data_IF_303271098788
#
_entry.id   IF_303271098788
#
_cell.length_a   1.000
_cell.length_b   1.000
_cell.length_c   1.000
_cell.angle_alpha   90.00
_cell.angle_beta   90.00
_cell.angle_gamma   90.00
#
_symmetry.space_group_name_H-M   'P 1'
#
loop_
_entity.id
_entity.type
_entity.pdbx_description
1 polymer ?
#
# COMPACT_ATOMS: atom_id res chain seq x y z
N UNK A 1 34.22 -3.78 31.75
CA UNK A 1 33.47 -4.19 31.45
C UNK A 1 33.00 -3.46 29.89
N UNK A 2 32.76 -1.96 29.97
CA UNK A 2 31.88 -1.68 28.90
C UNK A 2 32.65 -1.30 27.45
N UNK A 3 33.95 -1.45 27.66
CA UNK A 3 34.57 -1.47 26.32
C UNK A 3 34.59 -2.99 25.53
N UNK A 4 34.22 -4.17 25.92
CA UNK A 4 34.19 -5.26 25.20
C UNK A 4 32.37 -5.08 24.45
N UNK A 5 31.91 -4.39 25.72
CA UNK A 5 30.30 -4.07 25.01
C UNK A 5 30.14 -3.56 24.08
N UNK A 6 31.03 -2.22 23.74
CA UNK A 6 30.62 -1.13 23.11
C UNK A 6 31.41 -2.14 21.59
N UNK A 7 32.57 -2.67 21.72
CA UNK A 7 33.30 -3.74 20.55
C UNK A 7 32.39 -5.04 20.21
N UNK A 8 31.43 -5.50 20.98
CA UNK A 8 30.84 -6.29 20.90
C UNK A 8 29.41 -5.96 19.81
N UNK A 9 28.79 -4.68 20.14
CA UNK A 9 27.64 -4.06 19.79
C UNK A 9 28.27 -3.72 18.48
N UNK A 10 29.51 -2.66 18.30
CA UNK A 10 29.93 -2.53 16.92
C UNK A 10 30.06 -3.77 15.96
N UNK A 11 30.41 -4.58 16.26
CA UNK A 11 30.54 -5.93 15.41
C UNK A 11 29.05 -6.24 15.25
N UNK A 12 28.52 -6.43 16.30
CA UNK A 12 26.47 -6.63 15.76
C UNK A 12 26.03 -5.67 14.67
N UNK A 13 27.16 -4.35 15.27
CA UNK A 13 26.18 -3.55 13.66
C UNK A 13 26.33 -3.74 12.29
N UNK A 14 27.85 -4.33 12.27
CA UNK A 14 28.62 -4.17 10.81
C UNK A 14 28.10 -5.70 10.23
N UNK A 15 27.55 -7.03 11.02
CA UNK A 15 26.97 -8.02 10.69
C UNK A 15 25.85 -8.00 10.05
N UNK A 16 25.01 -6.75 10.53
CA UNK A 16 23.70 -6.69 10.39
C UNK A 16 24.02 -5.81 9.18
N UNK A 17 24.66 -4.69 8.79
CA UNK A 17 25.07 -3.97 7.89
C UNK A 17 24.80 -4.83 6.60
N UNK A 18 25.82 -6.00 6.81
CA UNK A 18 26.58 -7.20 5.79
C UNK A 18 25.23 -7.67 5.17
N UNK A 19 24.78 -8.21 6.31
CA UNK A 19 23.26 -9.13 5.91
C UNK A 19 22.46 -8.07 5.44
N UNK A 20 21.98 -6.92 5.53
CA UNK A 20 21.25 -6.11 4.66
C UNK A 20 21.86 -5.87 3.46
N UNK A 21 23.09 -5.14 3.26
CA UNK A 21 23.66 -5.18 1.63
C UNK A 21 23.35 -6.40 1.13
N UNK A 22 23.75 -7.67 1.34
CA UNK A 22 23.62 -8.77 1.04
C UNK A 22 22.09 -9.23 0.11
N UNK A 23 21.07 -8.65 1.22
CA UNK A 23 19.57 -8.95 0.91
C UNK A 23 19.49 -7.77 -0.01
N UNK A 24 20.02 -6.75 0.06
CA UNK A 24 19.77 -5.84 -1.47
C UNK A 24 20.03 -6.57 -2.35
N UNK A 25 21.05 -7.24 -2.57
CA UNK A 25 22.30 -7.76 -3.75
C UNK A 25 21.85 -8.72 -4.35
N UNK A 26 20.87 -9.29 -3.72
CA UNK A 26 20.50 -11.40 -4.00
C UNK A 26 19.32 -11.01 -3.27
N UNK A 27 18.29 -10.46 -2.87
CA UNK A 27 16.69 -10.41 -2.12
C UNK A 27 16.51 -11.90 -2.58
N UNK A 28 16.19 -12.80 -3.63
CA UNK A 28 16.03 -13.73 -4.30
C UNK A 28 16.15 -15.20 -3.40
N UNK A 29 17.42 -15.05 -2.67
CA UNK A 29 18.57 -15.77 -1.61
C UNK A 29 18.76 -15.53 -0.54
N UNK A 30 18.87 -14.44 0.01
CA UNK A 30 19.14 -13.75 0.99
C UNK A 30 17.75 -13.20 1.53
N UNK A 31 16.53 -13.18 1.20
CA UNK A 31 15.22 -12.48 1.82
C UNK A 31 14.34 -13.19 1.78
N UNK A 32 14.08 -13.89 3.08
CA UNK A 32 13.20 -14.76 3.00
C UNK A 32 11.71 -14.38 2.80
N UNK A 33 11.54 -13.01 3.25
CA UNK A 33 10.12 -12.31 3.03
C UNK A 33 10.13 -12.32 1.40
N UNK A 34 11.38 -12.13 0.86
CA UNK A 34 11.06 -11.78 -1.02
C UNK A 34 10.62 -12.95 -1.75
N UNK A 35 10.96 -13.82 -0.16
CA UNK A 35 11.39 -15.73 -1.56
C UNK A 35 9.72 -16.09 -0.97
N UNK A 36 8.90 -15.79 0.01
CA UNK A 36 7.89 -16.19 -0.04
C UNK A 36 6.80 -14.96 -0.74
N UNK A 37 6.79 -13.99 -0.61
CA UNK A 37 6.46 -12.48 -1.32
C UNK A 37 6.11 -13.61 -2.97
N UNK A 38 7.21 -14.10 -3.37
CA UNK A 38 7.13 -14.28 -5.29
C UNK A 38 7.14 -15.33 -5.39
N UNK A 39 6.65 -16.40 -3.98
CA UNK A 39 5.96 -17.51 -4.46
C UNK A 39 4.55 -17.50 -4.35
N UNK A 40 4.52 -16.69 -3.65
CA UNK A 40 2.50 -16.16 -3.53
C UNK A 40 2.03 -15.71 -5.24
N UNK A 41 3.66 -14.73 -5.60
CA UNK A 41 2.76 -13.64 -6.95
C UNK A 41 3.49 -14.73 -8.57
N UNK A 42 4.00 -15.52 -7.98
CA UNK A 42 4.53 -16.61 -9.26
C UNK A 42 3.60 -18.01 -8.95
N UNK A 43 2.92 -17.93 -8.59
CA UNK A 43 1.80 -19.73 -8.31
C UNK A 43 0.58 -19.14 -9.63
N UNK A 44 0.62 -19.89 -10.34
CA UNK A 44 -0.47 -20.64 -11.21
C UNK A 44 -1.57 -20.37 -10.76
N UNK A 45 -2.64 -19.35 -10.87
CA UNK A 45 -3.72 -19.56 -9.66
C UNK A 45 -4.68 -18.18 -10.50
N UNK A 46 -5.81 -18.49 -10.36
CA UNK A 46 -7.28 -17.22 -11.26
C UNK A 46 -6.59 -15.81 -10.40
N UNK A 47 -6.48 -15.79 -9.30
CA UNK A 47 -6.32 -14.63 -8.85
C UNK A 47 -5.08 -13.76 -9.00
N UNK A 48 -4.33 -14.24 -9.92
CA UNK A 48 -3.06 -13.97 -9.68
C UNK A 48 -2.97 -13.52 -11.92
N UNK A 49 -2.81 -12.51 -11.70
CA UNK A 49 -2.85 -11.63 -13.24
C UNK A 49 -1.62 -11.31 -13.49
N UNK A 50 -1.05 -12.53 -14.46
CA UNK A 50 0.69 -12.46 -14.97
C UNK A 50 0.91 -11.70 -16.17
N UNK A 51 2.31 -11.51 -16.55
CA UNK A 51 2.10 -11.05 -18.40
C UNK A 51 2.22 -12.05 -19.16
N UNK A 52 1.83 -13.52 -19.13
CA UNK A 52 1.61 -14.35 -19.78
C UNK A 52 0.34 -14.23 -20.62
N UNK A 53 0.64 -14.96 -21.97
CA UNK A 53 -0.09 -14.48 -23.17
C UNK A 53 -1.55 -15.05 -22.86
N UNK A 54 -1.60 -15.90 -22.14
CA UNK A 54 -2.95 -16.84 -21.18
C UNK A 54 -3.83 -15.65 -20.82
N UNK A 55 -3.23 -14.66 -20.12
CA UNK A 55 -3.75 -13.33 -19.50
C UNK A 55 -3.99 -12.21 -20.49
N UNK A 56 -3.52 -12.20 -21.77
CA UNK A 56 -3.16 -10.77 -22.46
C UNK A 56 -4.67 -10.00 -22.75
N UNK A 57 -5.74 -11.09 -23.03
CA UNK A 57 -7.25 -10.48 -23.06
C UNK A 57 -7.43 -9.66 -21.38
N UNK A 58 -7.70 -10.25 -20.65
CA UNK A 58 -7.97 -9.91 -19.60
C UNK A 58 -7.62 -8.84 -19.13
N UNK A 59 -5.68 -8.93 -18.96
CA UNK A 59 -5.11 -7.62 -19.03
C UNK A 59 -5.57 -6.37 -19.75
N UNK A 60 -5.76 -6.74 -20.85
CA UNK A 60 -6.39 -5.77 -21.86
C UNK A 60 -7.89 -4.62 -21.57
N UNK A 61 -8.63 -5.73 -20.74
CA UNK A 61 -9.99 -5.47 -21.03
C UNK A 61 -9.79 -4.53 -19.04
N UNK A 62 -8.96 -5.09 -18.67
CA UNK A 62 -9.09 -4.77 -17.08
C UNK A 62 -8.34 -3.10 -17.32
N UNK A 63 -7.30 -3.11 -18.25
CA UNK A 63 -6.74 -2.12 -18.35
C UNK A 63 -7.66 -0.82 -19.24
N UNK A 64 -8.08 -1.32 -19.81
CA UNK A 64 -9.58 -0.37 -20.57
C UNK A 64 -10.61 0.16 -19.88
N UNK A 65 -11.11 -0.93 -18.98
CA UNK A 65 -12.07 -0.06 -18.32
C UNK A 65 -11.32 0.41 -16.93
N UNK A 66 -10.33 0.57 -16.18
CA UNK A 66 -9.65 1.47 -15.70
C UNK A 66 -9.35 2.88 -16.06
N UNK A 67 -8.46 2.67 -17.67
CA UNK A 67 -8.01 3.82 -18.05
C UNK A 67 -9.49 4.51 -18.06
N UNK A 68 -10.62 4.22 -18.35
CA UNK A 68 -11.92 5.25 -18.09
C UNK A 68 -12.41 5.31 -17.08
N UNK A 69 -12.09 4.83 -16.04
CA UNK A 69 -12.24 4.98 -14.36
C UNK A 69 -11.97 6.42 -14.04
N UNK A 70 -10.50 6.40 -14.45
CA UNK A 70 -9.25 6.78 -14.66
C UNK A 70 -9.73 8.49 -15.08
N UNK A 71 -9.83 8.71 -16.52
CA UNK A 71 -10.65 9.78 -17.26
C UNK A 71 -11.67 10.26 -16.53
N UNK A 72 -12.53 9.25 -16.28
CA UNK A 72 -14.11 9.97 -15.61
C UNK A 72 -13.99 10.27 -13.92
N UNK A 73 -12.90 10.51 -13.28
CA UNK A 73 -12.64 10.77 -12.11
C UNK A 73 -13.17 9.85 -11.07
N UNK A 74 -13.48 8.74 -11.50
CA UNK A 74 -14.06 7.95 -10.39
C UNK A 74 -13.11 7.13 -9.34
N UNK A 75 -13.35 6.75 -8.07
CA UNK A 75 -12.34 6.53 -7.00
C UNK A 75 -12.10 5.11 -7.60
N UNK A 76 -11.52 4.25 -7.49
CA UNK A 76 -10.36 4.97 -6.27
C UNK A 76 -9.20 5.59 -6.86
N UNK A 77 -8.81 7.27 -6.56
CA UNK A 77 -8.16 8.36 -7.05
C UNK A 77 -8.23 8.94 -6.37
N UNK A 78 -7.00 10.01 -6.00
CA UNK A 78 -6.59 11.20 -5.49
C UNK A 78 -6.88 12.18 -6.37
N UNK A 79 -7.37 13.28 -5.97
CA UNK A 79 -7.24 14.63 -6.49
C UNK A 79 -6.31 14.60 -7.37
N UNK A 80 -4.99 14.78 -7.39
CA UNK A 80 -4.03 15.19 -7.91
C UNK A 80 -2.74 13.94 -8.34
N UNK A 81 -3.83 12.53 -8.51
CA UNK A 81 -2.95 11.56 -8.85
C UNK A 81 -2.76 11.42 -10.54
N UNK A 82 -1.26 11.28 -10.79
CA UNK A 82 -1.36 11.06 -12.49
C UNK A 82 -1.45 9.63 -12.78
N UNK A 83 -1.12 8.81 -11.70
CA UNK A 83 -1.11 7.16 -11.93
C UNK A 83 -2.70 6.42 -11.53
N UNK A 84 -2.69 5.53 -12.13
CA UNK A 84 -4.09 4.88 -12.16
C UNK A 84 -3.88 3.01 -12.06
N UNK A 85 -2.66 3.21 -10.68
CA UNK A 85 -2.53 1.64 -10.54
C UNK A 85 -3.58 1.56 -9.64
N UNK A 86 -4.32 1.80 -9.02
CA UNK A 86 -5.50 1.69 -8.05
C UNK A 86 -6.81 1.46 -9.25
N UNK A 87 -6.85 1.74 -9.83
CA UNK A 87 -8.32 1.76 -11.08
C UNK A 87 -7.80 0.51 -11.48
N UNK A 88 -6.41 0.38 -12.01
CA UNK A 88 -6.39 -1.38 -12.58
C UNK A 88 -6.49 -2.77 -11.05
N UNK A 89 -5.98 -2.11 -10.20
CA UNK A 89 -6.36 -3.31 -8.93
C UNK A 89 -7.73 -3.09 -8.57
N UNK A 90 -8.27 -2.25 -8.99
CA UNK A 90 -9.80 -2.37 -8.58
C UNK A 90 -10.70 -2.84 -9.42
N UNK A 91 -10.57 -2.70 -10.73
CA UNK A 91 -10.77 -3.42 -11.53
C UNK A 91 -10.36 -4.98 -11.80
N UNK A 92 -9.03 -5.38 -11.14
CA UNK A 92 -9.34 -6.42 -10.75
C UNK A 92 -9.82 -7.66 -9.80
N UNK A 93 -9.67 -6.49 -8.83
CA UNK A 93 -10.46 -7.62 -7.19
C UNK A 93 -11.97 -7.58 -8.09
N UNK A 94 -12.56 -6.95 -8.80
CA UNK A 94 -14.35 -6.94 -9.20
C UNK A 94 -13.89 -8.22 -10.06
N UNK A 95 -13.08 -8.30 -10.99
CA UNK A 95 -12.92 -9.16 -12.02
C UNK A 95 -12.85 -10.61 -11.31
N UNK A 96 -11.36 -10.83 -9.93
CA UNK A 96 -11.41 -11.93 -9.58
C UNK A 96 -13.00 -12.31 -8.80
N UNK A 97 -13.58 -11.48 -7.95
CA UNK A 97 -14.74 -11.60 -7.03
C UNK A 97 -16.14 -12.09 -8.05
N UNK A 98 -16.04 -11.40 -9.00
CA UNK A 98 -17.40 -11.88 -10.40
C UNK A 98 -17.01 -13.38 -10.56
N UNK A 99 -15.37 -13.58 -10.78
CA UNK A 99 -15.16 -14.82 -11.46
C UNK A 99 -15.28 -16.19 -10.22
N UNK A 100 -15.11 -15.53 -8.73
CA UNK A 100 -15.19 -16.47 -7.79
C UNK A 100 -16.36 -16.80 -6.97
N UNK A 101 -17.56 -15.65 -7.49
CA UNK A 101 -18.78 -15.55 -6.86
C UNK A 101 -18.40 -15.36 -5.50
N UNK A 102 -17.60 -14.31 -5.01
CA UNK A 102 -16.75 -14.15 -3.65
C UNK A 102 -16.92 -12.94 -3.19
N UNK A 103 -16.46 -12.87 -1.64
CA UNK A 103 -16.98 -11.59 -1.00
C UNK A 103 -15.29 -11.02 -1.07
N UNK A 104 -14.99 -9.94 -0.72
CA UNK A 104 -14.35 -8.74 -1.21
C UNK A 104 -13.68 -8.25 0.41
N UNK A 105 -12.30 -8.63 0.82
CA UNK A 105 -11.71 -8.00 1.47
C UNK A 105 -10.72 -7.57 1.51
N UNK A 106 -10.53 -6.02 1.25
CA UNK A 106 -9.21 -4.96 1.25
C UNK A 106 -8.86 -4.80 2.81
N UNK A 107 -7.40 -4.75 2.81
CA UNK A 107 -6.66 -4.54 3.71
C UNK A 107 -5.81 -3.34 3.41
N UNK A 108 -6.01 -2.27 3.82
CA UNK A 108 -5.04 -0.39 3.26
C UNK A 108 -5.64 0.38 4.54
N UNK A 109 -4.74 1.12 4.87
CA UNK A 109 -4.34 2.22 5.49
C UNK A 109 -4.55 3.64 4.64
N UNK A 110 -4.72 3.35 3.55
CA UNK A 110 -4.84 4.53 2.11
C UNK A 110 -6.11 4.55 2.01
N UNK A 111 -6.52 6.10 2.28
CA UNK A 111 -7.72 6.80 1.97
C UNK A 111 -8.61 6.70 0.71
N UNK A 112 -7.39 5.80 -0.39
CA UNK A 112 -8.40 5.54 -1.39
C UNK A 112 -9.57 4.61 -1.81
N UNK A 113 -9.91 4.14 -1.11
CA UNK A 113 -10.69 2.83 -1.17
C UNK A 113 -11.40 3.07 0.50
N UNK A 114 -11.60 3.93 1.00
CA UNK A 114 -12.14 4.45 1.96
C UNK A 114 -11.77 4.80 3.05
N UNK A 115 -12.70 5.35 4.30
CA UNK A 115 -12.04 6.20 4.89
C UNK A 115 -11.90 5.70 6.69
N UNK A 116 -11.44 5.95 7.25
CA UNK A 116 -11.20 5.05 8.98
C UNK A 116 -11.95 6.04 9.77
N UNK A 117 -13.04 5.70 10.84
CA UNK A 117 -13.36 6.91 11.73
C UNK A 117 -13.50 6.51 12.89
N UNK A 118 -13.48 6.29 14.15
CA UNK A 118 -13.20 5.72 15.81
C UNK A 118 -13.09 4.18 15.72
N UNK A 119 -11.75 3.96 15.29
CA UNK A 119 -11.38 2.46 14.59
C UNK A 119 -12.30 1.24 14.19
N UNK A 120 -13.31 2.26 13.42
CA UNK A 120 -14.01 1.42 11.98
C UNK A 120 -13.30 1.56 10.80
N UNK A 121 -13.39 0.59 9.79
CA UNK A 121 -13.16 1.59 8.52
C UNK A 121 -14.68 1.36 7.87
N UNK A 122 -14.28 2.57 6.57
CA UNK A 122 -15.68 2.63 5.95
C UNK A 122 -15.16 2.28 4.48
N UNK A 123 -15.53 1.56 3.28
CA UNK A 123 -15.47 1.72 2.32
C UNK A 123 -16.53 2.87 2.00
N UNK A 124 -15.77 3.34 0.59
CA UNK A 124 -16.17 4.68 0.00
C UNK A 124 -17.50 3.81 -1.15
N UNK A 125 -18.73 4.94 -0.13
CA UNK A 125 -20.26 4.51 -0.91
C UNK A 125 -20.50 4.16 -2.54
N UNK A 126 -19.38 5.22 -3.36
CA UNK A 126 -18.96 4.78 -4.61
C UNK A 126 -18.81 3.22 -4.96
N UNK A 127 -17.43 2.83 -4.23
CA UNK A 127 -17.08 1.76 -4.50
C UNK A 127 -18.03 0.37 -4.06
N UNK A 128 -18.67 1.03 -3.38
CA UNK A 128 -19.77 -0.25 -2.07
C UNK A 128 -20.74 -0.78 -3.37
N UNK A 129 -21.42 0.76 -3.78
CA UNK A 129 -22.66 0.87 -4.81
C UNK A 129 -22.01 -0.12 -6.01
N UNK A 130 -21.16 0.26 -6.48
CA UNK A 130 -20.51 -0.14 -7.66
C UNK A 130 -20.25 -2.45 -7.31
N UNK A 131 -19.28 -2.38 -6.84
CA UNK A 131 -19.41 -3.80 -6.08
C UNK A 131 -21.06 -4.48 -6.09
N UNK A 132 -21.74 -3.96 -5.51
CA UNK A 132 -22.95 -4.65 -5.21
C UNK A 132 -23.92 -4.70 -6.72
N UNK A 133 -23.29 -3.65 -7.77
CA UNK A 133 -23.96 -4.12 -9.30
C UNK A 133 -23.31 -4.62 -9.92
N UNK A 134 -22.11 -4.34 -9.76
CA UNK A 134 -21.28 -5.51 -10.76
C UNK A 134 -20.90 -6.95 -10.16
N UNK A 135 -21.34 -7.31 -8.85
CA UNK A 135 -20.92 -8.69 -8.40
C UNK A 135 -22.02 -9.35 -7.85
N UNK A 136 -22.65 -8.67 -6.54
CA UNK A 136 -23.64 -9.16 -6.36
C UNK A 136 -24.66 -8.15 -4.71
N UNK A 137 -25.79 -7.62 -5.21
CA UNK A 137 -26.59 -6.78 -3.58
C UNK A 137 -26.16 -7.89 -2.28
N UNK A 138 -26.04 -9.08 -2.53
CA UNK A 138 -25.64 -10.32 -1.06
C UNK A 138 -24.43 -10.14 -0.49
N UNK A 139 -23.88 -9.86 -1.15
CA UNK A 139 -21.87 -9.97 -1.15
C UNK A 139 -21.13 -8.81 -0.50
N UNK A 140 -20.80 -9.31 0.76
CA UNK A 140 -19.62 -8.14 1.48
C UNK A 140 -18.83 -7.51 0.97
N UNK A 141 -18.23 -6.33 0.84
CA UNK A 141 -17.74 -5.60 0.37
C UNK A 141 -16.61 -4.86 1.95
N UNK A 142 -15.70 -5.36 2.34
CA UNK A 142 -15.17 -5.18 3.86
C UNK A 142 -13.46 -4.33 3.65
N UNK A 143 -13.50 -3.47 4.70
CA UNK A 143 -12.08 -2.64 4.63
C UNK A 143 -11.66 -2.73 5.85
N UNK A 144 -10.51 -3.05 6.14
CA UNK A 144 -9.57 -3.22 7.33
C UNK A 144 -8.39 -2.26 7.40
N UNK A 145 -7.95 -2.00 8.57
CA UNK A 145 -6.66 -0.86 8.39
C UNK A 145 -5.34 -2.39 8.73
N UNK A 146 -5.81 -3.38 9.29
CA UNK A 146 -5.17 -4.02 10.17
C UNK A 146 -5.08 -5.61 9.26
N UNK A 147 -3.87 -6.38 9.16
CA UNK A 147 -3.81 -7.78 8.47
C UNK A 147 -4.34 -8.80 9.26
N UNK A 148 -4.16 -8.45 10.61
CA UNK A 148 -4.40 -9.13 11.96
C UNK A 148 -5.94 -9.44 12.20
N UNK A 149 -6.66 -8.40 11.91
CA UNK A 149 -8.06 -7.59 11.83
C UNK A 149 -8.70 -8.68 10.48
N UNK A 150 -8.39 -8.56 9.42
CA UNK A 150 -9.03 -9.47 8.14
C UNK A 150 -8.57 -10.71 8.42
N UNK A 151 -7.10 -11.46 9.10
CA UNK A 151 -7.08 -12.75 9.13
C UNK A 151 -8.12 -13.31 10.27
N UNK A 152 -8.53 -12.77 11.56
CA UNK A 152 -9.14 -13.15 12.70
C UNK A 152 -10.91 -13.53 11.45
N UNK A 153 -11.09 -12.47 10.73
CA UNK A 153 -12.58 -12.45 10.09
C UNK A 153 -12.50 -13.83 8.92
N UNK A 154 -11.28 -14.23 8.69
CA UNK A 154 -10.72 -15.79 7.93
C UNK A 154 -10.78 -16.91 8.76
N UNK A 155 -10.60 -16.35 10.16
CA UNK A 155 -10.80 -17.63 11.41
C UNK A 155 -8.95 -18.18 11.47
N UNK A 156 -8.39 -17.20 10.88
CA UNK A 156 -6.84 -17.45 10.11
C UNK A 156 -6.15 -17.07 12.12
N UNK A 157 -5.71 -17.86 12.31
CA UNK A 157 -4.88 -17.84 14.10
C UNK A 157 -4.12 -17.06 14.33
N UNK A 158 -4.12 -15.83 14.85
CA UNK A 158 -3.02 -14.59 15.64
C UNK A 158 -2.53 -14.62 16.14
N UNK A 159 -1.16 -14.69 16.15
CA UNK A 159 -0.69 -14.73 17.73
C UNK A 159 -0.32 -13.48 18.50
N UNK A 160 -0.54 -13.32 20.06
CA UNK A 160 -0.25 -11.51 20.54
C UNK A 160 0.86 -11.20 19.85
N UNK A 161 2.23 -11.91 19.65
CA UNK A 161 3.54 -11.57 18.88
C UNK A 161 3.30 -11.04 17.80
N UNK A 162 2.10 -10.94 16.93
CA UNK A 162 2.16 -10.89 15.39
C UNK A 162 1.43 -9.68 15.86
N UNK A 163 0.65 -9.49 16.50
CA UNK A 163 -0.98 -8.14 16.32
C UNK A 163 0.44 -7.05 16.88
N UNK A 164 1.05 -7.47 18.48
CA UNK A 164 1.65 -6.54 18.71
C UNK A 164 3.36 -5.98 17.68
N UNK A 165 3.42 -6.75 17.10
CA UNK A 165 4.77 -6.64 15.82
C UNK A 165 3.68 -5.26 14.67
N UNK A 166 2.71 -5.37 14.25
CA UNK A 166 1.85 -4.55 13.63
C UNK A 166 1.59 -3.18 14.30
N UNK A 167 1.10 -3.36 15.92
CA UNK A 167 0.84 -2.06 16.06
C UNK A 167 1.81 -1.51 16.42
N UNK A 168 3.14 -1.82 16.75
CA UNK A 168 4.37 -1.27 16.57
C UNK A 168 4.97 -0.53 15.42
N UNK A 169 4.64 -1.61 14.01
CA UNK A 169 5.07 -1.13 13.16
C UNK A 169 4.16 0.28 12.47
N UNK A 170 2.92 0.14 13.14
CA UNK A 170 1.55 1.07 12.50
C UNK A 170 2.19 2.49 13.48
N UNK A 171 2.49 2.43 14.38
CA UNK A 171 3.00 3.39 16.00
C UNK A 171 4.03 4.04 15.06
N UNK A 172 4.99 2.94 14.67
CA UNK A 172 6.16 4.15 13.82
C UNK A 172 6.11 4.92 12.54
N UNK A 173 5.57 3.92 11.87
CA UNK A 173 4.87 4.72 10.79
C UNK A 173 4.12 6.53 10.82
N UNK A 174 2.83 6.61 11.61
CA UNK A 174 2.81 7.43 12.44
C UNK A 174 3.41 8.57 12.66
N UNK A 175 4.82 8.02 13.43
CA UNK A 175 5.77 9.35 14.38
C UNK A 175 6.56 9.58 12.82
N UNK A 176 7.25 8.68 12.27
CA UNK A 176 7.66 8.83 10.99
C UNK A 176 6.87 10.43 10.13
N UNK A 177 5.78 10.02 10.19
CA UNK A 177 4.94 10.93 9.11
C UNK A 177 5.06 12.23 9.97
N UNK A 178 4.35 12.29 11.51
CA UNK A 178 4.77 13.29 12.15
C UNK A 178 6.43 14.00 12.07
N UNK A 179 6.97 12.99 12.27
CA UNK A 179 8.91 13.47 11.88
C UNK A 179 8.46 14.72 10.67
N UNK A 180 8.29 13.62 10.09
CA UNK A 180 8.24 14.44 8.20
C UNK A 180 7.62 15.96 7.77
N UNK A 181 6.23 15.60 8.64
CA UNK A 181 5.34 16.64 8.62
C UNK A 181 5.70 18.24 9.40
N UNK A 182 6.91 18.14 10.34
CA UNK A 182 7.37 18.67 11.66
C UNK A 182 8.94 19.64 10.58
N UNK A 183 9.14 18.59 10.15
CA UNK A 183 10.61 19.49 9.21
C UNK A 183 10.26 19.94 7.65
N UNK A 184 9.11 20.07 7.67
CA UNK A 184 8.98 20.99 6.66
C UNK A 184 8.22 22.78 6.93
N UNK A 185 9.21 23.41 7.69
CA UNK A 185 9.43 25.25 7.48
C UNK A 185 10.35 25.67 7.36
N UNK A 186 10.73 25.46 5.70
CA UNK A 186 11.36 26.96 4.48
C UNK A 186 11.80 26.77 3.57
N UNK A 187 10.11 26.87 2.90
CA UNK A 187 10.02 27.86 1.59
C UNK A 187 9.63 29.10 1.76
N UNK A 188 9.64 29.61 2.61
CA UNK A 188 8.94 31.56 2.99
C UNK A 188 10.23 32.56 3.06
N UNK A 189 11.28 31.92 2.00
CA UNK A 189 12.69 32.97 2.41
C UNK A 189 12.68 33.45 0.83
N UNK A 190 11.94 33.05 -0.03
CA UNK A 190 12.56 33.17 -1.51
C UNK A 190 11.67 34.30 -2.20
N UNK A 191 10.75 35.14 -1.22
CA UNK A 191 9.82 36.17 -1.86
C UNK A 191 10.38 37.83 -1.27
N UNK A 192 11.52 37.94 -0.80
CA UNK A 192 12.13 39.29 -0.28
C UNK A 192 13.19 39.68 -0.90
N UNK A 193 13.50 38.91 -1.76
CA UNK A 193 14.27 39.16 -2.93
C UNK A 193 14.34 40.08 -4.10
N UNK A 194 13.09 40.01 -5.01
CA UNK A 194 12.69 39.97 -5.87
C UNK A 194 11.83 41.76 -6.06
N UNK A 195 11.92 42.66 -5.07
CA UNK A 195 11.10 43.69 -4.95
C UNK A 195 12.08 44.79 -4.80
N UNK A 196 13.74 44.45 -4.90
CA UNK A 196 14.19 45.88 -4.88
C UNK A 196 15.48 45.87 -6.26
N UNK A 197 15.41 45.74 -7.06
CA UNK A 197 15.66 45.67 -8.53
C UNK A 197 14.42 46.17 -9.18
N UNK A 198 13.96 47.20 -9.40
CA UNK A 198 12.80 47.84 -10.16
C UNK A 198 12.72 49.30 -9.79
N UNK A 199 13.53 50.25 -8.88
CA UNK A 199 13.12 51.52 -8.67
C UNK A 199 14.40 51.78 -8.79
N UNK A 200 15.21 52.30 -10.29
CA UNK A 200 16.50 53.09 -9.60
C UNK A 200 17.03 53.22 -11.01
N UNK A 201 16.24 53.35 -11.83
CA UNK A 201 16.75 54.27 -13.50
C UNK A 201 15.38 55.24 -13.54
N UNK A 202 15.71 56.36 -13.03
CA UNK A 202 15.39 57.72 -13.53
C UNK A 202 16.56 58.51 -13.19
#
# INVERSE_FOLDING_TARGET
>A
MLKRDIDNARKRIKNLQGKLISILERPAEKDQIYQVVHRIFHRDHPLVLTREERHNNARKDIRDRAYRRFMHGCPPRKRNDTSYGDAINWEWMIDCAIQANAELVIVSRDGDYGSTYDSKSYINDHLRQEFSNRVSQKRELLLYTRVSDALKHFHVAVTHAQEKAEADLVEQMALGDKFLSQSQPMQDIASIGDNAMENGLE
#
